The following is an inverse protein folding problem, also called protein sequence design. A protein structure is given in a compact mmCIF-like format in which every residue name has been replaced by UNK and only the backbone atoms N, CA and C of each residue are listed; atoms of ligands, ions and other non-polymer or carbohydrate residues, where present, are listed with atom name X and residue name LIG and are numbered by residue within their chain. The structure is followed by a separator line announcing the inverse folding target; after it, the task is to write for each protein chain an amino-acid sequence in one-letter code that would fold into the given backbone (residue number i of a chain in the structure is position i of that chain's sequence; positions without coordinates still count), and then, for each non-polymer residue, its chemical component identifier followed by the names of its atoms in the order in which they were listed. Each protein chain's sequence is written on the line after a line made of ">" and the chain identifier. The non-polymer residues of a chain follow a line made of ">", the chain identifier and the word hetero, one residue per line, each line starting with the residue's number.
data_IF_133196502099
#
_entry.id   IF_133196502099
#
_cell.length_a   1.000
_cell.length_b   1.000
_cell.length_c   1.000
_cell.angle_alpha   90.00
_cell.angle_beta   90.00
_cell.angle_gamma   90.00
#
_symmetry.space_group_name_H-M   'P 1'
#
loop_
_entity.id
_entity.type
_entity.pdbx_description
1 polymer ?
#
# COMPACT_ATOMS: atom_id res chain seq x y z
N UNK A 1 10.85 37.56 -21.44
CA UNK A 1 10.52 37.07 -22.51
C UNK A 1 10.27 35.95 -22.20
N UNK A 2 8.66 35.47 -22.26
CA UNK A 2 8.08 34.07 -21.18
C UNK A 2 8.02 33.05 -22.52
N UNK A 3 8.62 31.85 -22.04
CA UNK A 3 8.53 30.55 -22.73
C UNK A 3 7.24 29.60 -22.38
N UNK A 4 6.60 29.80 -22.95
CA UNK A 4 5.95 29.19 -23.30
C UNK A 4 5.77 27.76 -23.10
N UNK A 5 5.79 26.60 -22.06
CA UNK A 5 5.61 25.57 -22.00
C UNK A 5 4.49 24.55 -22.71
N UNK A 6 4.52 24.25 -23.78
CA UNK A 6 2.99 23.58 -24.71
C UNK A 6 3.50 22.00 -23.41
N UNK A 7 2.56 21.92 -23.10
CA UNK A 7 1.97 20.32 -22.33
C UNK A 7 0.81 19.73 -23.48
N UNK A 8 1.62 18.73 -24.53
CA UNK A 8 0.89 17.66 -25.59
C UNK A 8 0.86 16.79 -24.65
N UNK A 9 -0.86 17.06 -24.32
CA UNK A 9 -1.44 15.77 -23.94
C UNK A 9 -1.69 15.09 -25.14
N UNK A 10 -0.86 13.65 -25.19
CA UNK A 10 -1.37 12.45 -25.93
C UNK A 10 -2.41 11.63 -25.24
N UNK A 11 -3.56 11.45 -26.23
CA UNK A 11 -4.82 11.30 -25.59
C UNK A 11 -4.51 9.83 -26.31
N UNK A 12 -4.37 9.27 -25.12
CA UNK A 12 -4.47 7.75 -25.32
C UNK A 12 -6.13 7.08 -25.38
N UNK A 13 -6.29 6.67 -26.52
CA UNK A 13 -7.41 6.30 -26.98
C UNK A 13 -7.72 4.89 -26.54
N UNK A 14 -8.46 4.69 -25.29
CA UNK A 14 -8.74 2.91 -24.39
C UNK A 14 -10.00 2.63 -25.53
N UNK A 15 -9.69 1.76 -25.95
CA UNK A 15 -11.17 1.00 -26.85
C UNK A 15 -11.47 -0.22 -26.03
N UNK A 16 -12.55 0.74 -25.75
CA UNK A 16 -13.78 0.26 -24.82
C UNK A 16 -14.41 -1.17 -25.84
N UNK A 17 -13.60 -2.19 -25.63
CA UNK A 17 -14.34 -3.54 -25.83
C UNK A 17 -15.85 -3.55 -25.24
N UNK A 18 -16.97 -3.34 -25.27
CA UNK A 18 -18.26 -3.48 -24.96
C UNK A 18 -18.39 -4.97 -24.70
N UNK A 19 -17.96 -5.23 -23.73
CA UNK A 19 -18.35 -6.70 -22.88
C UNK A 19 -19.54 -6.81 -22.18
N UNK A 20 -20.65 -7.75 -23.09
CA UNK A 20 -21.76 -7.48 -22.48
C UNK A 20 -22.03 -7.75 -20.70
N UNK A 21 -22.53 -6.62 -20.07
CA UNK A 21 -23.44 -7.14 -18.75
C UNK A 21 -23.41 -7.96 -18.16
N UNK A 22 -22.09 -7.66 -17.20
CA UNK A 22 -21.90 -8.33 -15.74
C UNK A 22 -21.57 -7.66 -15.09
N UNK A 23 -22.49 -7.16 -13.97
CA UNK A 23 -22.48 -6.32 -12.60
C UNK A 23 -21.10 -7.14 -12.31
N UNK A 24 -20.26 -6.31 -12.52
CA UNK A 24 -18.64 -6.20 -11.87
C UNK A 24 -18.83 -6.79 -10.26
N UNK A 25 -18.65 -7.91 -10.56
CA UNK A 25 -18.43 -8.53 -8.67
C UNK A 25 -17.25 -7.33 -8.34
N UNK A 26 -17.93 -6.78 -6.89
CA UNK A 26 -17.06 -5.54 -6.25
C UNK A 26 -15.60 -6.22 -6.17
N UNK A 27 -14.81 -6.72 -6.96
CA UNK A 27 -13.39 -7.43 -6.69
C UNK A 27 -12.61 -6.86 -7.76
N UNK A 28 -11.41 -6.46 -6.69
CA UNK A 28 -10.21 -5.99 -7.64
C UNK A 28 -10.17 -7.52 -8.86
N UNK A 29 -9.85 -7.00 -10.11
CA UNK A 29 -9.18 -8.05 -10.64
C UNK A 29 -7.53 -7.47 -11.29
N UNK A 30 -6.83 -8.75 -11.45
CA UNK A 30 -5.30 -9.04 -11.30
C UNK A 30 -5.43 -8.70 -12.97
N UNK A 31 -4.42 -7.92 -13.19
CA UNK A 31 -4.21 -7.08 -14.73
C UNK A 31 -2.63 -7.71 -14.90
N UNK A 32 -2.53 -7.46 -16.68
CA UNK A 32 -1.42 -7.26 -16.82
C UNK A 32 -0.77 -5.66 -16.67
N UNK A 33 0.02 -5.49 -15.69
CA UNK A 33 0.18 -3.91 -15.45
C UNK A 33 0.77 -2.96 -16.51
N UNK A 34 0.70 -1.61 -16.82
CA UNK A 34 1.04 -0.77 -18.17
C UNK A 34 2.67 -1.32 -17.93
N UNK A 35 3.12 -0.65 -19.85
CA UNK A 35 4.53 -0.93 -20.35
C UNK A 35 5.27 0.57 -18.92
N UNK A 36 6.25 -0.26 -18.28
CA UNK A 36 7.29 0.34 -17.69
C UNK A 36 6.85 0.24 -16.51
N UNK A 37 5.76 -0.28 -15.52
CA UNK A 37 5.67 -0.62 -14.50
C UNK A 37 7.15 -1.17 -13.88
N UNK A 38 7.70 -2.03 -13.92
CA UNK A 38 8.87 -2.39 -13.19
C UNK A 38 9.88 -1.54 -12.76
N UNK A 39 10.10 -0.92 -13.76
CA UNK A 39 11.18 0.34 -13.78
C UNK A 39 10.62 1.41 -12.98
N UNK A 40 9.12 1.81 -13.04
CA UNK A 40 8.67 2.81 -12.02
C UNK A 40 8.76 2.16 -10.76
N UNK A 41 8.40 0.76 -10.10
CA UNK A 41 8.64 0.04 -9.20
C UNK A 41 10.11 0.17 -8.63
N UNK A 42 11.19 0.22 -9.52
CA UNK A 42 12.34 -0.07 -9.40
C UNK A 42 13.25 1.60 -8.83
N UNK A 43 12.61 2.39 -9.21
CA UNK A 43 12.72 4.16 -9.29
C UNK A 43 12.18 4.65 -8.07
N UNK A 44 10.68 4.00 -7.89
CA UNK A 44 10.47 4.21 -6.66
C UNK A 44 10.99 3.58 -5.16
N UNK A 45 11.34 2.58 -5.66
CA UNK A 45 11.94 1.79 -4.14
C UNK A 45 13.45 2.54 -4.25
N UNK A 46 13.71 2.97 -5.26
CA UNK A 46 15.54 3.53 -5.20
C UNK A 46 15.50 5.16 -4.57
N UNK A 47 14.44 5.75 -4.53
CA UNK A 47 14.20 7.15 -4.15
C UNK A 47 13.70 7.14 -2.41
N UNK A 48 12.47 6.08 -1.95
CA UNK A 48 12.37 5.62 -1.07
C UNK A 48 14.01 5.63 -0.04
N UNK A 49 15.02 4.46 -0.83
CA UNK A 49 15.97 4.29 -0.33
C UNK A 49 17.03 5.42 0.04
N UNK A 50 16.90 6.20 -0.53
CA UNK A 50 18.17 7.45 -0.97
C UNK A 50 17.21 8.85 0.20
N UNK A 51 15.77 8.65 0.15
CA UNK A 51 15.19 9.60 1.38
C UNK A 51 15.28 8.80 3.01
N UNK A 52 15.28 7.77 2.84
CA UNK A 52 16.26 6.93 4.25
C UNK A 52 17.08 7.43 4.89
N UNK A 53 18.02 7.68 3.68
CA UNK A 53 20.02 7.86 4.14
C UNK A 53 19.78 9.33 4.26
N UNK A 54 18.88 9.89 3.60
CA UNK A 54 19.30 11.88 3.66
C UNK A 54 18.27 12.69 4.52
N UNK A 55 17.03 12.35 4.45
CA UNK A 55 16.44 13.28 5.09
C UNK A 55 16.57 12.93 6.36
N UNK A 56 16.29 14.51 7.14
CA UNK A 56 16.74 14.79 8.89
C UNK A 56 16.03 13.80 9.67
N UNK A 57 14.48 13.67 9.31
CA UNK A 57 13.36 13.12 9.88
C UNK A 57 13.25 11.73 9.41
N UNK A 58 14.39 10.89 8.71
CA UNK A 58 14.06 9.62 8.99
C UNK A 58 13.72 8.64 10.04
N UNK A 59 13.04 7.52 9.44
CA UNK A 59 12.77 6.42 10.37
C UNK A 59 13.95 5.48 11.38
N UNK A 60 14.77 5.89 10.77
CA UNK A 60 16.57 4.95 10.98
C UNK A 60 16.80 5.66 12.10
N UNK A 61 17.46 4.78 12.99
CA UNK A 61 18.31 4.98 14.48
C UNK A 61 19.42 6.00 13.44
N UNK A 62 19.88 6.74 14.37
CA UNK A 62 21.13 7.32 13.88
C UNK A 62 22.58 6.50 13.70
N UNK A 63 22.34 5.45 14.55
CA UNK A 63 23.35 4.43 14.57
C UNK A 63 23.21 3.37 13.22
N UNK A 64 22.22 3.66 12.83
CA UNK A 64 22.05 2.45 11.62
C UNK A 64 21.97 3.54 10.06
N UNK A 65 22.48 4.81 10.79
CA UNK A 65 21.93 5.57 9.39
C UNK A 65 24.06 5.39 8.39
N UNK A 66 24.70 5.18 8.84
CA UNK A 66 26.34 5.15 7.95
C UNK A 66 25.91 3.67 7.70
N UNK A 67 25.88 2.31 8.23
CA UNK A 67 25.48 0.95 7.73
C UNK A 67 24.18 0.70 6.58
N UNK A 68 23.34 1.77 6.21
CA UNK A 68 22.38 1.93 5.66
C UNK A 68 22.38 1.58 4.23
N UNK A 69 22.34 0.67 3.34
CA UNK A 69 22.59 0.38 2.16
C UNK A 69 21.45 0.04 1.40
N UNK A 70 20.38 -0.19 1.62
CA UNK A 70 18.72 0.16 1.10
C UNK A 70 17.54 -0.58 2.03
N UNK A 71 16.53 -0.76 1.71
CA UNK A 71 15.67 -1.85 2.07
C UNK A 71 15.69 -3.25 1.54
N UNK A 72 15.30 -4.40 2.19
CA UNK A 72 15.15 -5.04 1.42
C UNK A 72 13.68 -5.89 0.63
N UNK A 73 13.59 -5.96 -0.37
CA UNK A 73 12.24 -6.28 -1.59
C UNK A 73 12.40 -7.35 -2.06
N UNK A 74 11.07 -7.79 -2.38
CA UNK A 74 10.62 -8.77 -3.28
C UNK A 74 10.82 -8.44 -4.69
N UNK A 75 11.19 -8.78 -5.83
CA UNK A 75 11.49 -8.56 -7.35
C UNK A 75 9.79 -8.52 -7.31
N UNK A 76 9.64 -7.13 -8.20
CA UNK A 76 8.20 -6.96 -9.07
C UNK A 76 7.55 -8.07 -9.77
N UNK A 77 6.44 -8.10 -8.89
CA UNK A 77 5.68 -9.65 -9.82
C UNK A 77 4.19 -8.97 -10.28
N UNK A 78 3.95 -9.21 -11.51
CA UNK A 78 2.80 -9.01 -11.96
C UNK A 78 1.48 -9.48 -11.60
N UNK A 79 1.27 -10.45 -10.86
CA UNK A 79 0.49 -11.07 -10.22
C UNK A 79 0.23 -10.45 -8.94
N UNK A 80 0.30 -9.27 -8.53
CA UNK A 80 -0.04 -8.86 -7.26
C UNK A 80 -0.08 -7.32 -7.67
N UNK A 81 -0.76 -7.36 -8.74
CA UNK A 81 -1.49 -5.86 -9.04
C UNK A 81 -2.26 -6.15 -9.44
N UNK A 82 -3.33 -5.19 -8.97
CA UNK A 82 -5.25 -5.35 -8.94
C UNK A 82 -5.61 -3.94 -9.16
N UNK A 83 -6.73 -3.75 -10.08
CA UNK A 83 -7.26 -2.94 -10.55
C UNK A 83 -9.16 -3.13 -10.28
N UNK A 84 -9.61 -1.88 -9.19
CA UNK A 84 -10.87 -2.11 -9.51
C UNK A 84 -11.90 -1.36 -8.42
N UNK A 85 -12.43 -1.38 -7.64
CA UNK A 85 -13.10 -0.50 -6.50
C UNK A 85 -13.20 -0.96 -5.17
N UNK A 86 -13.00 -0.06 -4.53
CA UNK A 86 -14.01 -0.55 -3.45
C UNK A 86 -15.28 -0.24 -2.90
N UNK A 87 -15.58 -1.19 -2.10
CA UNK A 87 -16.86 -1.43 -1.86
C UNK A 87 -17.34 -0.70 -0.69
N UNK A 88 -17.64 0.45 -0.47
CA UNK A 88 -17.88 1.25 0.85
C UNK A 88 -19.65 0.97 1.16
N UNK A 89 -18.85 1.29 2.60
CA UNK A 89 -19.86 0.98 3.88
C UNK A 89 -21.07 2.06 3.27
N UNK A 90 -22.59 1.55 3.51
CA UNK A 90 -23.34 2.81 3.88
C UNK A 90 -23.61 3.46 5.22
N UNK A 91 -23.30 2.73 5.99
CA UNK A 91 -22.89 3.14 7.28
C UNK A 91 -21.43 2.94 8.09
N UNK A 92 -20.26 3.81 7.57
CA UNK A 92 -19.06 3.25 8.07
C UNK A 92 -18.69 3.31 9.65
N UNK A 93 -18.32 2.13 10.34
CA UNK A 93 -18.20 1.69 11.88
C UNK A 93 -17.05 2.40 12.19
N UNK A 94 -17.04 3.33 13.41
CA UNK A 94 -16.55 4.15 13.90
C UNK A 94 -15.19 2.94 14.65
N UNK A 95 -14.52 2.70 15.00
CA UNK A 95 -13.64 3.06 15.76
C UNK A 95 -12.21 3.05 15.83
N UNK A 96 -11.41 2.38 16.84
CA UNK A 96 -10.11 2.53 17.21
C UNK A 96 -8.85 1.94 17.23
N UNK A 97 -8.17 1.71 16.13
CA UNK A 97 -6.82 1.31 16.41
C UNK A 97 -6.22 1.18 17.27
N UNK A 98 -5.27 0.12 17.64
CA UNK A 98 -4.21 -0.10 18.59
C UNK A 98 -3.13 -0.06 17.92
N UNK A 99 -1.64 0.45 18.35
CA UNK A 99 -0.86 1.09 17.79
C UNK A 99 0.49 0.20 18.51
N UNK A 100 1.55 -0.18 17.93
CA UNK A 100 2.29 -0.73 18.63
C UNK A 100 3.55 -0.33 19.04
N UNK A 101 2.67 1.02 19.85
CA UNK A 101 3.38 1.32 21.56
C UNK A 101 2.02 1.58 22.45
N UNK A 102 1.06 1.07 21.94
CA UNK A 102 -0.59 0.52 22.60
C UNK A 102 -0.99 2.41 22.64
N UNK A 103 -0.62 3.25 22.11
CA UNK A 103 -1.52 4.27 21.89
C UNK A 103 -2.61 3.93 20.73
N UNK A 104 -3.44 4.70 20.95
CA UNK A 104 -5.29 4.53 20.55
C UNK A 104 -5.08 5.38 18.98
N UNK A 105 -5.53 5.38 17.86
CA UNK A 105 -6.19 5.80 16.69
C UNK A 105 -7.07 5.70 16.13
N UNK A 106 -7.80 6.87 15.97
CA UNK A 106 -9.06 6.86 15.61
C UNK A 106 -9.13 7.15 14.41
N UNK A 107 -10.16 5.78 13.68
CA UNK A 107 -10.65 5.52 11.99
C UNK A 107 -12.02 5.10 11.93
N UNK A 108 -12.29 5.06 11.00
CA UNK A 108 -14.35 4.34 10.34
C UNK A 108 -13.06 3.37 9.74
N UNK A 109 -14.18 2.12 9.39
CA UNK A 109 -14.15 1.01 8.57
C UNK A 109 -15.00 1.55 7.26
N UNK A 110 -14.49 1.84 6.46
CA UNK A 110 -15.29 2.71 5.29
C UNK A 110 -15.52 2.03 4.40
N UNK A 111 -14.83 0.64 4.43
CA UNK A 111 -15.51 -0.36 3.12
C UNK A 111 -14.59 -1.47 2.73
N UNK A 112 -14.53 -2.48 2.05
CA UNK A 112 -14.04 -3.36 1.44
C UNK A 112 -12.86 -3.31 0.19
N UNK A 113 -12.13 -4.58 0.02
CA UNK A 113 -11.91 -4.66 -0.87
C UNK A 113 -11.54 -6.19 -1.16
N UNK A 114 -12.21 -6.68 -2.46
CA UNK A 114 -12.01 -8.74 -2.44
C UNK A 114 -11.38 -8.71 -3.54
N UNK A 115 -10.56 -9.88 -3.49
CA UNK A 115 -9.76 -9.86 -4.77
C UNK A 115 -8.99 -11.29 -4.81
N UNK A 116 -8.89 -12.10 -5.80
CA UNK A 116 -8.37 -13.51 -6.08
C UNK A 116 -6.62 -13.62 -6.03
N UNK A 117 -6.06 -14.53 -5.37
CA UNK A 117 -4.90 -14.53 -5.23
C UNK A 117 -4.60 -16.46 -5.21
N UNK A 118 -3.68 -16.85 -6.08
CA UNK A 118 -3.31 -17.80 -5.75
C UNK A 118 -4.86 -19.05 -5.94
N UNK A 119 -5.76 -18.60 -6.30
CA UNK A 119 -6.99 -19.67 -6.72
C UNK A 119 -7.76 -19.11 -5.54
N UNK A 120 -7.62 -18.16 -4.68
CA UNK A 120 -7.95 -18.35 -3.24
C UNK A 120 -8.70 -16.79 -3.40
N UNK A 121 -10.02 -16.34 -3.21
CA UNK A 121 -11.05 -15.43 -2.69
C UNK A 121 -10.47 -14.58 -1.53
N UNK A 122 -9.96 -13.33 -1.17
CA UNK A 122 -9.36 -12.73 -0.43
C UNK A 122 -10.40 -11.57 -0.25
N UNK A 123 -10.11 -11.00 1.33
CA UNK A 123 -11.45 -9.61 1.55
C UNK A 123 -10.17 -8.84 2.43
N UNK A 124 -9.91 -7.78 1.89
CA UNK A 124 -8.84 -6.74 2.95
C UNK A 124 -10.39 -5.91 3.74
N UNK A 125 -10.44 -5.16 4.65
CA UNK A 125 -11.26 -4.12 5.15
C UNK A 125 -9.99 -2.89 4.57
N UNK A 126 -10.77 -1.84 4.43
CA UNK A 126 -10.09 -0.53 4.06
C UNK A 126 -10.81 0.74 4.81
N UNK A 127 -9.54 1.20 5.47
CA UNK A 127 -10.00 2.50 6.72
C UNK A 127 -9.66 3.75 6.44
N UNK A 128 -10.21 4.36 7.16
CA UNK A 128 -9.93 5.97 7.25
C UNK A 128 -9.41 6.24 8.40
N UNK A 129 -8.64 7.07 8.65
CA UNK A 129 -7.93 7.39 9.65
C UNK A 129 -8.88 8.54 9.95
N UNK A 130 -8.85 9.47 11.20
CA UNK A 130 -9.93 10.29 11.26
C UNK A 130 -8.97 11.64 12.01
N UNK A 131 -7.23 10.91 12.61
CA UNK A 131 -6.59 12.21 13.31
C UNK A 131 -5.77 12.52 12.26
N UNK A 132 -5.95 12.78 11.42
CA UNK A 132 -5.19 13.66 9.99
C UNK A 132 -5.88 13.84 8.68
N UNK A 133 -6.07 14.77 8.14
CA UNK A 133 -6.74 14.91 6.46
C UNK A 133 -5.66 13.98 5.51
N UNK A 134 -6.10 13.67 5.05
CA UNK A 134 -5.48 13.02 3.25
C UNK A 134 -4.78 14.32 2.69
N UNK A 135 -3.41 13.60 2.46
CA UNK A 135 -2.49 14.51 1.18
C UNK A 135 -2.85 15.19 -0.14
N UNK A 136 -2.15 15.88 -0.83
CA UNK A 136 -3.18 15.79 -2.31
C UNK A 136 -2.80 14.90 -3.13
N UNK A 137 -3.45 14.61 -3.81
CA UNK A 137 -3.09 12.60 -4.34
C UNK A 137 -3.87 11.49 -3.42
N UNK A 138 -3.56 11.76 -2.43
CA UNK A 138 -3.91 10.40 -1.18
C UNK A 138 -5.80 10.25 -1.67
N UNK A 139 -6.09 9.35 -1.59
CA UNK A 139 -7.48 8.45 -1.69
C UNK A 139 -7.52 8.56 0.18
N UNK A 140 -7.39 8.64 0.73
CA UNK A 140 -7.37 9.10 2.05
C UNK A 140 -7.69 7.54 3.06
N UNK A 141 -7.59 6.30 2.18
CA UNK A 141 -7.94 5.50 2.36
C UNK A 141 -6.56 4.52 3.25
N UNK A 142 -6.72 3.67 4.27
CA UNK A 142 -5.67 3.30 5.01
C UNK A 142 -6.03 1.44 4.68
N UNK A 143 -4.89 0.58 3.93
CA UNK A 143 -4.94 -0.51 3.74
C UNK A 143 -3.82 -1.46 4.81
N UNK A 144 -4.02 -1.67 5.78
CA UNK A 144 -3.24 -2.53 6.53
C UNK A 144 -3.44 -4.11 5.84
N UNK A 145 -2.23 -4.99 6.24
CA UNK A 145 -2.92 -6.08 6.13
C UNK A 145 -1.56 -7.40 6.72
N UNK A 146 -2.02 -8.48 6.66
CA UNK A 146 -1.10 -9.77 7.26
C UNK A 146 -1.35 -10.42 6.18
N UNK A 147 -0.21 -11.12 6.43
CA UNK A 147 -0.03 -12.65 5.56
C UNK A 147 0.83 -13.80 5.50
N UNK A 148 0.95 -14.88 4.87
CA UNK A 148 1.48 -15.71 5.51
C UNK A 148 3.29 -15.97 5.64
N UNK A 149 3.69 -14.27 5.27
CA UNK A 149 5.25 -13.65 5.39
C UNK A 149 5.07 -12.87 6.71
N UNK A 150 4.01 -12.86 7.26
CA UNK A 150 4.17 -11.74 8.90
C UNK A 150 4.96 -12.44 10.02
N UNK A 151 5.52 -12.01 10.07
CA UNK A 151 6.64 -12.01 11.11
C UNK A 151 7.45 -13.32 10.73
N UNK A 152 8.11 -13.89 9.86
CA UNK A 152 8.73 -14.76 9.07
C UNK A 152 9.81 -13.71 8.76
N UNK A 153 9.13 -13.24 7.38
CA UNK A 153 9.80 -12.63 5.91
C UNK A 153 9.49 -10.95 5.99
N UNK A 154 8.68 -10.41 6.65
CA UNK A 154 8.05 -9.47 6.88
C UNK A 154 7.65 -8.96 8.53
N UNK A 155 7.58 -7.50 8.68
CA UNK A 155 7.55 -6.88 9.82
C UNK A 155 7.02 -7.67 10.69
N UNK A 156 6.06 -8.23 11.97
CA UNK A 156 5.40 -8.88 12.87
C UNK A 156 4.04 -8.15 13.43
N UNK A 157 3.64 -6.85 12.82
CA UNK A 157 2.57 -6.01 12.98
C UNK A 157 1.80 -5.92 11.79
N UNK A 158 2.31 -6.40 10.66
CA UNK A 158 2.00 -6.55 8.90
C UNK A 158 2.25 -5.41 8.18
N UNK A 159 2.22 -5.21 7.21
CA UNK A 159 2.40 -4.17 6.22
C UNK A 159 1.03 -3.48 5.67
N UNK A 160 1.48 -2.22 4.79
CA UNK A 160 0.46 -1.28 4.48
C UNK A 160 0.59 -1.30 2.86
N UNK A 161 -0.56 -1.38 2.28
CA UNK A 161 -0.61 -0.98 0.53
C UNK A 161 -1.49 -0.33 0.62
N UNK A 162 -1.37 1.19 -0.49
CA UNK A 162 -2.02 2.22 -0.86
C UNK A 162 -2.74 1.73 -1.72
N UNK A 163 -4.11 2.74 -1.88
CA UNK A 163 -5.09 2.30 -3.35
C UNK A 163 -4.72 3.46 -3.74
N UNK A 164 -4.25 3.73 -5.10
CA UNK A 164 -3.54 4.56 -6.29
C UNK A 164 -5.06 4.58 -7.30
N UNK A 165 -5.59 6.28 -7.29
CA UNK A 165 -6.06 6.39 -7.82
C UNK A 165 -7.14 7.32 -7.84
N UNK A 166 -7.94 8.08 -9.03
CA UNK A 166 -8.93 9.14 -8.45
C UNK A 166 -10.17 9.01 -7.53
N UNK A 167 -10.44 10.12 -6.59
CA UNK A 167 -11.34 9.99 -6.04
C UNK A 167 -12.69 9.21 -6.94
N UNK A 168 -13.30 7.87 -6.36
CA UNK A 168 -14.22 7.08 -6.81
C UNK A 168 -13.99 6.01 -7.50
N UNK A 169 -12.53 5.75 -7.85
CA UNK A 169 -11.92 4.92 -8.47
C UNK A 169 -12.55 5.12 -9.69
N UNK A 170 -11.80 3.63 -10.67
CA UNK A 170 -11.24 2.41 -9.85
C UNK A 170 -9.91 3.27 -9.46
N UNK A 171 -9.65 2.29 -8.72
CA UNK A 171 -8.44 2.35 -7.68
C UNK A 171 -7.23 1.17 -8.44
N UNK A 172 -6.13 1.00 -7.95
CA UNK A 172 -4.76 0.32 -8.22
C UNK A 172 -4.74 -0.06 -6.56
N UNK A 173 -4.63 -1.44 -6.51
CA UNK A 173 -3.74 -1.94 -5.30
C UNK A 173 -2.71 -2.93 -5.75
N UNK A 174 -1.41 -2.01 -5.72
CA UNK A 174 -0.40 -2.81 -5.95
C UNK A 174 0.54 -3.27 -4.88
N UNK A 175 0.30 -4.64 -4.66
CA UNK A 175 1.63 -5.11 -2.78
C UNK A 175 2.77 -5.04 -4.00
N UNK A 176 3.61 -5.07 -4.79
CA UNK A 176 5.02 -4.38 -5.02
C UNK A 176 5.07 -3.49 -4.52
N UNK A 177 4.54 -2.56 -4.17
CA UNK A 177 4.81 -1.16 -3.33
C UNK A 177 3.97 -1.31 -1.82
N UNK A 178 3.87 -2.80 -1.56
CA UNK A 178 3.81 -2.58 -0.10
C UNK A 178 4.77 -2.14 1.06
N UNK A 179 4.54 -1.43 1.99
CA UNK A 179 5.87 -1.22 2.59
C UNK A 179 5.35 -1.26 4.36
N UNK A 180 6.59 -1.33 5.22
CA UNK A 180 6.38 -1.70 6.53
C UNK A 180 5.92 -0.37 7.72
N UNK A 181 5.32 -0.38 8.15
CA UNK A 181 5.43 0.61 8.85
C UNK A 181 6.35 1.15 9.93
N UNK A 182 6.44 2.33 9.46
CA UNK A 182 7.63 3.63 9.77
C UNK A 182 8.35 3.08 11.14
N UNK A 183 7.50 2.38 12.22
CA UNK A 183 7.87 1.79 13.32
C UNK A 183 9.09 0.79 13.01
N UNK A 184 8.80 0.01 12.21
CA UNK A 184 9.57 -1.27 11.76
C UNK A 184 10.83 -1.34 11.97
N UNK A 185 11.63 0.82 11.18
CA UNK A 185 12.83 0.95 11.34
C UNK A 185 13.64 1.17 11.81
N UNK A 186 12.81 1.24 13.79
CA UNK A 186 13.96 1.31 15.13
C UNK A 186 14.14 2.57 15.64
N UNK A 187 12.30 2.98 15.37
CA UNK A 187 12.03 3.96 16.54
C UNK A 187 10.97 4.13 16.66
N UNK A 188 9.68 2.98 17.44
CA UNK A 188 8.72 2.97 17.22
C UNK A 188 8.01 3.84 17.96
N UNK A 189 8.70 4.73 19.26
CA UNK A 189 8.29 6.20 20.08
C UNK A 189 7.72 6.91 19.45
N UNK A 190 8.50 7.39 18.17
CA UNK A 190 8.62 8.55 17.54
C UNK A 190 7.04 8.58 16.16
N UNK A 191 6.53 7.27 16.08
CA UNK A 191 5.46 6.92 15.54
C UNK A 191 4.14 6.50 15.95
N UNK A 192 3.01 6.32 15.73
CA UNK A 192 1.54 6.38 15.73
C UNK A 192 1.46 5.04 14.27
N UNK A 193 1.97 4.09 14.61
CA UNK A 193 1.88 3.17 13.89
C UNK A 193 0.36 2.44 14.22
N UNK A 194 -0.47 1.64 13.68
CA UNK A 194 -1.74 0.82 13.44
C UNK A 194 -1.17 -0.30 13.49
N UNK A 195 -1.56 -1.23 14.18
CA UNK A 195 -1.14 -2.97 14.65
C UNK A 195 -2.29 -3.46 13.75
N UNK A 196 -2.06 -4.34 11.96
CA UNK A 196 -3.10 -4.56 11.48
C UNK A 196 -4.00 -5.67 12.30
N UNK A 197 -5.59 -4.69 12.38
CA UNK A 197 -6.77 -5.67 12.20
C UNK A 197 -6.81 -6.94 12.05
N UNK A 198 -7.09 -7.71 13.04
CA UNK A 198 -7.53 -9.11 13.04
C UNK A 198 -7.98 -9.87 11.48
N UNK A 199 -9.42 -9.03 11.11
CA UNK A 199 -9.69 -9.17 10.21
C UNK A 199 -8.74 -9.15 8.50
N UNK A 200 -7.78 -8.30 8.90
CA UNK A 200 -6.83 -8.49 7.55
C UNK A 200 -6.12 -9.54 7.59
N UNK A 201 -6.37 -10.16 7.96
CA UNK A 201 -5.10 -11.36 7.33
C UNK A 201 -5.39 -12.34 6.68
N UNK A 202 -4.50 -12.72 5.52
CA UNK A 202 -4.85 -12.76 4.62
C UNK A 202 -3.82 -14.55 5.04
N UNK A 203 -4.88 -15.77 3.87
CA UNK A 203 -3.95 -17.04 4.59
C UNK A 203 -2.81 -17.50 3.43
N UNK A 204 -2.41 -16.56 2.77
CA UNK A 204 -1.31 -17.06 1.41
C UNK A 204 -0.28 -15.41 1.33
N UNK A 205 0.76 -16.05 1.52
CA UNK A 205 1.40 -15.51 1.26
C UNK A 205 2.04 -14.03 0.13
N UNK A 206 2.14 -13.25 0.53
CA UNK A 206 2.11 -11.96 -0.32
C UNK A 206 3.56 -11.64 -0.23
N UNK A 207 4.07 -12.36 -1.68
CA UNK A 207 5.49 -12.30 -1.50
C UNK A 207 6.07 -11.24 -2.55
N UNK A 208 5.49 -9.50 -1.85
CA UNK A 208 5.99 -8.27 -2.94
C UNK A 208 5.81 -7.30 -2.25
N UNK A 209 6.50 -6.51 -2.73
CA UNK A 209 6.91 -5.00 -1.81
C UNK A 209 7.68 -5.58 -1.13
N UNK A 210 7.78 -4.96 0.31
CA UNK A 210 9.11 -4.61 1.49
C UNK A 210 9.13 -5.97 2.31
N UNK A 211 10.57 -6.29 2.68
CA UNK A 211 10.24 -7.36 3.54
C UNK A 211 10.58 -6.94 4.32
N UNK A 212 11.33 -7.61 5.96
CA UNK A 212 11.45 -6.84 7.53
C UNK A 212 12.87 -6.39 7.27
N UNK A 213 12.78 -5.65 7.99
CA UNK A 213 14.22 -4.52 8.14
C UNK A 213 14.51 -4.76 9.74
N UNK A 214 15.88 -5.40 9.31
CA UNK A 214 16.41 -5.97 10.58
C UNK A 214 16.16 -7.28 10.60
N UNK A 215 15.40 -8.21 9.89
CA UNK A 215 15.12 -9.97 9.84
C UNK A 215 16.20 -10.97 9.45
N UNK A 216 16.20 -11.46 10.00
CA UNK A 216 17.18 -12.44 9.39
C UNK A 216 18.56 -12.16 10.01
N UNK A 217 19.27 -11.46 11.02
CA UNK A 217 20.37 -11.05 11.46
C UNK A 217 20.66 -12.21 12.71
#
# INVERSE_FOLDING_TARGET
>A
MRVETRVIIMGVAVALLLACGQQSSGLMVAIEPPEGWEQMILEHRAAKDAEFKTDPETPLRVEDIPGFEGLDYWRPDPRYYFVGRVNLYYDPERLTLVTVTGKQRPCERAGWVGFEIEGQRSILQVYRLLDREPEEGETGFFLPFMDGTTGKETYPSGRYVDLIGPRGGPYIMDFNLAYNPLCAYGSPERYVCPVTPAENRLSVPIEAGERGFGVGE
#
